data_IF_826935919642
#
_entry.id   IF_826935919642
#
_cell.length_a   1.000
_cell.length_b   1.000
_cell.length_c   1.000
_cell.angle_alpha   90.00
_cell.angle_beta   90.00
_cell.angle_gamma   90.00
#
_symmetry.space_group_name_H-M   'P 1'
#
loop_
_entity.id
_entity.type
_entity.pdbx_description
1 polymer ?
#
# COMPACT_ATOMS: atom_id res chain seq x y z
N UNK A 1 -15.75 4.02 -9.19
CA UNK A 1 -14.52 4.96 -9.16
C UNK A 1 -13.78 4.69 -8.66
N UNK A 2 -12.89 4.23 -9.64
CA UNK A 2 -10.86 3.57 -9.35
C UNK A 2 -10.22 4.56 -8.49
N UNK A 3 -10.21 4.52 -7.28
CA UNK A 3 -8.75 5.26 -6.54
C UNK A 3 -7.88 3.88 -6.74
N UNK A 4 -6.69 4.47 -7.59
CA UNK A 4 -5.40 3.66 -7.73
C UNK A 4 -4.36 3.94 -6.55
N UNK A 5 -4.13 2.68 -6.15
CA UNK A 5 -3.26 2.53 -4.80
C UNK A 5 -1.89 2.77 -5.48
N UNK A 6 -1.00 3.67 -4.72
CA UNK A 6 -0.17 4.11 -4.76
C UNK A 6 0.93 2.64 -4.62
N UNK A 7 1.66 2.55 -5.53
CA UNK A 7 2.89 1.86 -5.32
C UNK A 7 4.23 2.51 -4.74
N UNK A 8 5.17 2.09 -3.71
CA UNK A 8 6.01 2.98 -2.79
C UNK A 8 7.55 2.36 -3.56
N UNK A 9 8.40 2.62 -3.68
CA UNK A 9 9.79 2.50 -4.24
C UNK A 9 10.83 2.70 -3.64
N UNK A 10 11.53 2.01 -3.85
CA UNK A 10 12.83 2.07 -3.27
C UNK A 10 14.45 2.21 -3.69
N UNK A 11 15.16 3.13 -3.43
CA UNK A 11 16.63 3.06 -3.91
C UNK A 11 17.51 2.10 -2.98
N UNK A 12 17.82 1.46 -3.73
CA UNK A 12 19.06 0.07 -2.85
C UNK A 12 20.05 0.27 -3.39
N UNK A 13 21.18 1.17 -2.77
CA UNK A 13 22.41 1.49 -2.52
C UNK A 13 23.09 0.53 -1.73
N UNK A 14 23.91 -0.43 -2.50
CA UNK A 14 24.96 -1.37 -1.87
C UNK A 14 26.08 -0.48 -1.14
N UNK A 15 26.03 0.16 -0.12
CA UNK A 15 26.98 0.13 0.91
C UNK A 15 27.64 -0.33 1.64
N UNK A 16 28.70 -0.90 1.88
CA UNK A 16 29.60 -1.79 2.84
C UNK A 16 30.90 -1.11 3.55
N UNK A 17 31.44 -1.54 4.63
CA UNK A 17 31.90 -0.05 5.03
C UNK A 17 33.11 0.35 5.15
N UNK A 18 33.45 1.50 4.52
CA UNK A 18 34.69 1.99 5.47
C UNK A 18 34.76 3.84 5.02
N UNK A 19 33.90 4.71 5.56
CA UNK A 19 34.03 5.81 5.25
C UNK A 19 33.43 6.68 6.50
N UNK A 20 34.00 7.31 7.18
CA UNK A 20 33.94 8.18 8.47
C UNK A 20 33.97 9.51 7.79
N UNK A 21 32.18 9.75 7.43
CA UNK A 21 31.86 11.49 6.79
C UNK A 21 31.04 12.18 7.51
N UNK A 22 31.48 13.39 8.21
CA UNK A 22 30.79 14.37 8.48
C UNK A 22 30.77 15.13 7.23
N UNK A 23 29.39 15.11 6.62
CA UNK A 23 28.64 16.44 6.01
C UNK A 23 27.59 16.81 6.19
N UNK A 24 27.01 17.94 6.32
CA UNK A 24 25.94 18.47 6.61
C UNK A 24 25.17 18.56 4.59
N UNK A 25 23.79 17.97 5.44
CA UNK A 25 22.91 18.25 4.10
C UNK A 25 22.11 19.57 4.13
N UNK A 26 22.55 20.46 2.87
CA UNK A 26 22.20 21.56 2.70
C UNK A 26 20.14 21.65 2.40
N UNK A 27 19.84 22.56 3.15
CA UNK A 27 18.43 22.70 2.45
C UNK A 27 17.30 22.44 1.11
N UNK A 28 16.97 21.42 0.78
CA UNK A 28 15.95 21.29 0.09
C UNK A 28 14.64 20.61 0.29
N UNK A 29 13.58 21.61 0.99
CA UNK A 29 12.70 21.24 1.51
C UNK A 29 11.56 20.70 0.30
N UNK A 30 11.05 19.26 -0.15
CA UNK A 30 10.22 19.54 -1.20
C UNK A 30 8.74 19.07 0.22
N UNK A 31 7.53 20.35 0.15
CA UNK A 31 6.27 19.97 0.98
C UNK A 31 5.22 19.81 -0.41
N UNK A 32 4.42 18.96 -0.22
CA UNK A 32 3.25 18.60 -0.80
C UNK A 32 2.41 18.99 0.36
N UNK A 33 1.03 19.75 -0.38
CA UNK A 33 -0.14 20.07 0.01
C UNK A 33 -1.13 18.83 -0.74
N UNK A 34 -2.02 18.39 -0.09
CA UNK A 34 -2.85 17.30 -0.31
C UNK A 34 -4.50 17.87 -0.08
N UNK A 35 -5.39 17.78 -0.38
CA UNK A 35 -6.38 17.89 -0.19
C UNK A 35 -7.80 16.61 1.36
N UNK A 36 -8.46 17.08 1.62
CA UNK A 36 -9.46 16.93 2.79
C UNK A 36 -10.58 16.13 2.08
N UNK A 37 -10.89 15.48 2.74
CA UNK A 37 -12.49 14.81 2.78
C UNK A 37 -12.54 13.97 4.30
N UNK A 38 -14.06 14.64 5.10
CA UNK A 38 -14.18 13.88 6.14
C UNK A 38 -15.25 13.15 6.17
N UNK A 39 -15.16 11.62 6.92
CA UNK A 39 -16.33 11.22 7.10
C UNK A 39 -17.44 11.47 7.57
N UNK A 40 -18.86 11.08 7.30
CA UNK A 40 -19.88 11.24 8.41
C UNK A 40 -19.76 10.70 9.58
N UNK A 41 -20.30 11.31 10.92
CA UNK A 41 -20.69 10.78 12.21
C UNK A 41 -19.49 9.95 13.16
N UNK A 42 -18.74 11.07 13.35
CA UNK A 42 -17.87 11.07 14.58
C UNK A 42 -17.99 12.32 15.38
N UNK A 43 -18.93 12.53 16.55
CA UNK A 43 -18.90 13.82 17.18
C UNK A 43 -17.41 14.62 17.59
N UNK A 44 -16.73 13.82 18.22
CA UNK A 44 -15.44 13.94 18.92
C UNK A 44 -14.46 14.54 18.40
N UNK A 45 -14.28 14.21 16.46
CA UNK A 45 -13.16 14.74 15.81
C UNK A 45 -13.69 15.52 14.86
N UNK A 46 -14.02 16.64 15.41
CA UNK A 46 -14.00 18.00 14.04
C UNK A 46 -13.33 19.11 14.60
N UNK A 47 -12.60 20.01 13.63
CA UNK A 47 -11.76 20.95 13.61
C UNK A 47 -12.16 21.88 14.96
N UNK A 48 -13.81 22.30 15.03
CA UNK A 48 -14.86 23.02 15.13
C UNK A 48 -14.21 22.88 17.36
N UNK A 49 -13.93 21.94 17.41
CA UNK A 49 -13.25 21.57 18.85
C UNK A 49 -12.13 22.57 19.41
N UNK A 50 -10.95 22.38 18.22
CA UNK A 50 -9.93 23.36 18.55
C UNK A 50 -10.27 24.74 18.15
N UNK A 51 -11.20 24.98 17.61
CA UNK A 51 -12.10 26.41 17.16
C UNK A 51 -12.66 26.92 18.11
N UNK A 52 -13.32 26.26 18.99
CA UNK A 52 -13.98 26.72 19.85
C UNK A 52 -13.43 27.54 21.10
N UNK A 53 -12.33 27.35 21.49
CA UNK A 53 -11.65 27.52 22.85
C UNK A 53 -10.70 28.78 22.99
N UNK A 54 -10.03 28.93 21.52
CA UNK A 54 -9.29 30.06 20.99
C UNK A 54 -8.96 30.99 21.03
N UNK A 55 -10.45 31.69 20.56
CA UNK A 55 -10.58 33.19 20.60
C UNK A 55 -11.73 34.15 20.56
N UNK A 56 -12.74 33.53 21.68
CA UNK A 56 -14.26 34.41 21.90
C UNK A 56 -13.88 35.56 22.17
N UNK A 57 -12.62 36.28 22.50
CA UNK A 57 -12.62 37.91 23.24
C UNK A 57 -13.47 38.92 22.91
N UNK A 58 -14.42 38.79 21.53
CA UNK A 58 -14.96 39.56 21.44
C UNK A 58 -16.53 39.34 21.73
N UNK A 59 -16.69 39.75 23.12
CA UNK A 59 -18.07 39.90 23.90
C UNK A 59 -19.08 40.23 23.37
N UNK A 60 -19.03 41.07 21.99
CA UNK A 60 -20.18 41.25 21.42
C UNK A 60 -21.27 40.06 20.74
N UNK A 61 -20.43 39.14 20.48
CA UNK A 61 -21.22 38.15 19.42
C UNK A 61 -21.51 37.02 20.83
N UNK A 62 -21.26 36.95 21.80
CA UNK A 62 -21.70 36.53 22.80
C UNK A 62 -23.04 36.81 24.19
N UNK A 63 -23.60 36.43 23.13
CA UNK A 63 -25.42 36.35 24.25
C UNK A 63 -25.22 35.44 26.05
N UNK A 64 -25.01 36.75 26.51
CA UNK A 64 -25.42 35.53 28.29
C UNK A 64 -26.20 35.40 29.36
N UNK A 65 -27.48 36.30 28.09
CA UNK A 65 -28.97 36.45 28.92
C UNK A 65 -29.83 36.62 27.94
N UNK A 66 -31.17 35.86 28.33
CA UNK A 66 -32.47 35.93 27.66
C UNK A 66 -33.04 36.67 28.17
N UNK A 67 -33.68 37.81 27.27
CA UNK A 67 -34.66 38.84 27.38
C UNK A 67 -36.17 38.32 27.13
N UNK A 68 -37.19 38.44 28.14
CA UNK A 68 -38.20 38.66 27.57
C UNK A 68 -39.48 39.28 27.92
N UNK A 69 -39.74 40.25 27.21
CA UNK A 69 -40.61 41.40 27.35
C UNK A 69 -42.18 40.68 27.56
N UNK A 70 -43.04 40.67 28.82
CA UNK A 70 -44.17 39.96 29.15
C UNK A 70 -45.13 41.18 28.59
N UNK A 71 -46.40 41.08 28.34
CA UNK A 71 -47.36 41.43 27.57
C UNK A 71 -47.68 42.83 28.49
N UNK A 72 -47.30 42.53 29.87
CA UNK A 72 -47.32 43.95 30.72
C UNK A 72 -46.54 45.10 30.47
N UNK A 73 -45.28 44.87 29.62
CA UNK A 73 -44.17 45.43 29.34
C UNK A 73 -43.29 45.05 30.20
N UNK A 74 -42.90 44.46 31.35
CA UNK A 74 -41.70 44.19 31.74
C UNK A 74 -41.02 43.56 31.57
N UNK A 75 -39.86 43.83 31.44
CA UNK A 75 -38.43 42.90 31.10
C UNK A 75 -38.07 41.48 31.92
N UNK A 76 -38.18 40.62 31.71
CA UNK A 76 -37.63 39.42 32.60
C UNK A 76 -36.21 39.22 31.73
N UNK A 77 -35.21 39.30 32.78
CA UNK A 77 -33.87 38.95 32.04
C UNK A 77 -33.17 37.55 32.61
N UNK A 78 -33.14 36.61 32.39
CA UNK A 78 -32.35 35.27 32.78
C UNK A 78 -30.75 35.02 31.93
N UNK A 79 -29.93 35.03 33.23
CA UNK A 79 -28.93 34.70 32.77
C UNK A 79 -28.50 33.12 32.07
N UNK A 80 -27.98 32.62 31.26
CA UNK A 80 -27.89 31.54 30.66
C UNK A 80 -26.44 30.75 30.89
N UNK A 81 -27.33 29.59 31.39
CA UNK A 81 -25.90 28.61 31.64
C UNK A 81 -24.94 28.50 31.05
N UNK A 82 -25.47 28.42 29.63
CA UNK A 82 -24.57 27.53 28.70
C UNK A 82 -24.75 28.95 27.57
N UNK A 83 -24.05 30.08 27.31
CA UNK A 83 -23.74 30.90 26.37
C UNK A 83 -23.60 30.49 25.00
N UNK A 84 -24.50 31.65 24.15
CA UNK A 84 -24.56 31.05 22.97
C UNK A 84 -24.25 32.38 21.91
N UNK A 85 -24.05 32.13 20.68
CA UNK A 85 -23.71 33.15 19.35
C UNK A 85 -24.76 33.86 19.68
N UNK A 86 -24.53 35.52 18.64
CA UNK A 86 -25.53 36.17 17.95
C UNK A 86 -25.96 35.72 16.61
N UNK A 87 -27.25 35.62 16.07
CA UNK A 87 -27.20 35.06 14.73
C UNK A 87 -26.25 35.70 13.87
N UNK A 88 -26.35 37.02 13.74
CA UNK A 88 -25.31 37.73 13.13
C UNK A 88 -23.33 37.29 13.13
N UNK A 89 -23.21 36.38 14.00
CA UNK A 89 -21.69 35.90 14.24
C UNK A 89 -21.47 35.01 13.35
N UNK A 90 -20.48 35.80 12.64
CA UNK A 90 -19.82 34.60 11.70
C UNK A 90 -18.69 34.90 11.58
N UNK A 91 -17.68 33.59 11.13
CA UNK A 91 -16.53 33.06 11.69
C UNK A 91 -15.47 34.03 11.05
N UNK A 92 -14.63 34.85 11.66
CA UNK A 92 -13.89 35.78 10.84
C UNK A 92 -12.37 34.89 11.00
N UNK A 93 -11.73 35.24 9.75
CA UNK A 93 -10.24 34.84 9.53
C UNK A 93 -9.76 35.39 10.77
N UNK A 94 -8.68 34.45 10.97
CA UNK A 94 -7.33 34.99 12.28
C UNK A 94 -7.10 35.53 11.54
N UNK A 95 -6.09 36.87 12.43
CA UNK A 95 -5.23 37.82 11.99
C UNK A 95 -4.30 36.80 12.62
N UNK A 96 -3.35 36.54 11.73
CA UNK A 96 -2.17 35.76 12.06
C UNK A 96 -2.44 34.18 11.41
N UNK A 97 -3.17 33.57 11.02
CA UNK A 97 -3.09 32.31 10.14
C UNK A 97 -1.77 32.10 9.62
N UNK A 98 -1.22 31.25 10.21
CA UNK A 98 -0.01 30.64 8.49
C UNK A 98 -0.68 30.51 7.02
N UNK A 99 0.32 31.09 5.83
CA UNK A 99 -0.64 31.21 4.82
C UNK A 99 -0.63 29.74 4.09
N UNK A 100 -0.28 29.10 4.52
CA UNK A 100 -0.09 27.51 4.43
C UNK A 100 -1.89 26.55 5.16
N UNK A 101 -2.24 27.39 6.08
CA UNK A 101 -3.70 26.92 6.16
C UNK A 101 -4.67 28.28 5.86
N UNK A 102 -4.33 29.24 4.95
CA UNK A 102 -5.07 30.20 4.49
C UNK A 102 -5.39 30.06 2.90
N UNK A 103 -5.34 28.53 2.24
CA UNK A 103 -5.53 28.65 1.00
C UNK A 103 -7.40 28.57 0.94
N UNK A 104 -7.85 29.48 0.19
CA UNK A 104 -9.01 29.05 -0.95
C UNK A 104 -9.00 28.17 -1.05
N UNK A 105 -9.99 27.15 -0.62
CA UNK A 105 -10.16 26.03 -1.09
C UNK A 105 -11.07 26.38 -2.19
N UNK A 106 -10.16 25.43 -3.09
CA UNK A 106 -10.73 25.82 -5.02
C UNK A 106 -12.13 25.54 -5.16
N UNK A 107 -12.27 26.78 -5.43
CA UNK A 107 -14.09 26.54 -5.86
C UNK A 107 -14.74 25.29 -6.87
N UNK A 108 -13.50 24.47 -7.25
CA UNK A 108 -14.00 23.25 -8.45
C UNK A 108 -13.41 22.08 -8.12
N UNK A 109 -14.00 21.06 -8.10
CA UNK A 109 -13.55 19.65 -8.00
C UNK A 109 -12.63 19.78 -9.00
N UNK A 110 -11.06 18.97 -8.90
CA UNK A 110 -10.40 18.84 -10.19
C UNK A 110 -11.00 18.06 -11.22
N UNK A 111 -10.82 18.44 -12.15
CA UNK A 111 -11.52 17.24 -13.46
C UNK A 111 -11.11 15.99 -12.80
N UNK A 112 -11.80 14.53 -13.41
CA UNK A 112 -10.71 13.69 -13.61
C UNK A 112 -9.95 13.25 -14.61
N UNK A 113 -9.98 13.89 -15.90
CA UNK A 113 -8.67 14.13 -16.20
C UNK A 113 -7.25 14.89 -15.47
N UNK A 114 -7.62 15.97 -15.42
CA UNK A 114 -6.65 16.72 -14.28
C UNK A 114 -6.32 15.92 -12.90
N UNK A 115 -6.82 14.82 -12.24
CA UNK A 115 -6.31 14.43 -11.27
C UNK A 115 -5.69 12.95 -11.84
N UNK A 116 -6.09 12.35 -13.31
CA UNK A 116 -5.35 11.41 -13.67
C UNK A 116 -3.77 12.05 -14.18
N UNK A 117 -3.78 12.96 -14.92
CA UNK A 117 -2.83 13.99 -15.42
C UNK A 117 -1.63 13.87 -14.12
N UNK A 118 -2.44 14.89 -12.98
CA UNK A 118 -1.65 14.83 -11.70
C UNK A 118 -0.89 13.03 -11.30
N UNK A 119 -1.84 12.48 -11.59
CA UNK A 119 -1.33 11.29 -11.15
C UNK A 119 -0.47 10.60 -11.89
N UNK A 120 0.01 10.76 -13.26
CA UNK A 120 0.65 10.33 -14.17
C UNK A 120 1.77 11.00 -14.47
N UNK A 121 1.96 12.19 -14.02
CA UNK A 121 3.11 13.28 -13.27
C UNK A 121 3.43 12.74 -11.87
N UNK A 122 2.96 12.09 -10.96
CA UNK A 122 3.84 11.49 -9.83
C UNK A 122 3.72 10.03 -9.96
N UNK A 123 3.66 9.13 -10.80
CA UNK A 123 4.04 7.94 -11.33
C UNK A 123 5.46 7.73 -10.78
N UNK A 124 5.66 6.83 -10.40
CA UNK A 124 7.09 6.24 -9.60
C UNK A 124 7.81 5.65 -11.03
N UNK A 125 7.47 5.09 -11.66
CA UNK A 125 7.39 4.92 -13.58
C UNK A 125 8.27 6.21 -14.22
N UNK A 126 7.67 7.18 -13.69
CA UNK A 126 8.36 8.68 -14.58
C UNK A 126 9.50 9.06 -13.57
N UNK A 127 9.81 8.83 -12.23
CA UNK A 127 10.98 9.31 -10.98
C UNK A 127 11.63 8.08 -11.95
N UNK A 128 11.72 7.05 -12.08
CA UNK A 128 12.83 5.81 -12.87
C UNK A 128 13.23 6.12 -13.61
N UNK A 129 12.20 6.75 -14.91
CA UNK A 129 12.57 7.09 -16.01
C UNK A 129 13.50 8.12 -16.53
N UNK A 130 13.31 9.34 -15.70
CA UNK A 130 13.69 10.20 -15.38
C UNK A 130 15.25 9.96 -15.29
N UNK A 131 15.56 9.47 -13.89
CA UNK A 131 17.04 8.76 -13.43
C UNK A 131 17.27 7.73 -14.34
N UNK A 132 16.83 7.43 -15.33
CA UNK A 132 17.26 6.50 -16.71
C UNK A 132 17.41 7.58 -17.84
N UNK A 133 17.22 8.66 -18.06
CA UNK A 133 17.69 9.45 -19.00
C UNK A 133 17.01 9.56 -19.72
N UNK A 134 15.10 9.03 -19.11
CA UNK A 134 13.91 8.77 -20.70
C UNK A 134 13.72 7.08 -20.73
N UNK A 135 14.95 6.22 -20.91
CA UNK A 135 14.88 4.75 -21.01
C UNK A 135 15.06 3.85 -19.93
N UNK A 136 13.48 3.83 -19.23
CA UNK A 136 14.06 2.78 -18.12
C UNK A 136 14.04 1.86 -17.95
N UNK A 137 15.04 1.26 -17.25
CA UNK A 137 16.12 0.09 -16.63
C UNK A 137 16.20 -0.46 -15.90
N UNK A 138 16.61 -1.73 -15.15
CA UNK A 138 16.58 -2.25 -14.03
C UNK A 138 17.98 -1.54 -12.75
N UNK A 139 18.76 -0.92 -13.62
CA UNK A 139 19.76 -0.67 -12.69
C UNK A 139 20.39 0.56 -13.68
N UNK A 140 21.35 1.74 -13.02
CA UNK A 140 22.31 2.78 -13.57
C UNK A 140 23.57 2.56 -12.66
N UNK A 141 24.66 2.75 -12.79
CA UNK A 141 25.98 3.03 -12.40
C UNK A 141 25.83 4.43 -11.25
N UNK A 142 26.11 4.40 -10.45
CA UNK A 142 25.88 5.19 -9.42
C UNK A 142 26.79 6.43 -9.58
N UNK A 143 25.88 7.55 -9.78
CA UNK A 143 26.67 9.06 -10.03
C UNK A 143 27.62 9.30 -9.52
N UNK A 144 28.36 9.19 -8.09
CA UNK A 144 29.29 9.63 -7.63
C UNK A 144 30.29 8.00 -7.71
N UNK A 145 29.91 6.85 -7.66
CA UNK A 145 30.52 5.50 -7.75
C UNK A 145 30.68 5.05 -8.52
N UNK A 146 30.80 5.36 -9.93
CA UNK A 146 30.23 4.61 -11.13
C UNK A 146 30.64 3.14 -11.13
N UNK A 147 31.82 2.24 -10.29
CA UNK A 147 32.29 0.74 -10.12
C UNK A 147 30.53 0.10 -9.45
N UNK A 148 30.07 0.88 -8.98
CA UNK A 148 28.93 0.51 -7.97
C UNK A 148 27.49 0.47 -8.93
N UNK A 149 26.75 -0.09 -8.78
CA UNK A 149 25.51 -0.31 -9.35
C UNK A 149 24.14 0.20 -8.52
N UNK A 150 23.46 1.34 -8.90
CA UNK A 150 21.87 1.30 -8.54
C UNK A 150 20.71 0.76 -9.18
N UNK A 151 20.38 -0.23 -8.36
CA UNK A 151 18.97 -1.11 -8.80
C UNK A 151 17.83 -0.49 -8.44
N UNK A 152 16.64 -0.33 -9.05
CA UNK A 152 15.39 -0.04 -8.82
C UNK A 152 14.56 -0.72 -8.35
N UNK A 153 13.50 -0.46 -7.44
CA UNK A 153 12.58 -1.54 -7.52
C UNK A 153 11.24 -0.89 -6.76
N UNK A 154 9.93 -1.91 -7.10
CA UNK A 154 9.02 -1.29 -6.36
C UNK A 154 8.78 -2.18 -4.74
N UNK A 155 7.72 -1.50 -3.92
CA UNK A 155 8.40 -1.96 -2.64
C UNK A 155 7.08 -3.82 -3.16
N UNK A 156 7.42 -4.94 -2.74
CA UNK A 156 7.15 -6.08 -3.17
C UNK A 156 5.56 -6.14 -2.12
N UNK A 157 5.30 -5.61 -1.13
CA UNK A 157 4.10 -5.64 -0.09
C UNK A 157 3.17 -4.96 -0.37
N UNK A 158 3.59 -3.80 -1.12
CA UNK A 158 2.58 -3.26 -1.73
C UNK A 158 1.93 -3.75 -3.26
N UNK A 159 3.07 -4.12 -4.02
CA UNK A 159 2.61 -4.90 -5.26
C UNK A 159 1.73 -6.12 -5.00
N UNK A 160 1.96 -6.92 -3.84
CA UNK A 160 0.76 -8.49 -3.50
C UNK A 160 -0.77 -7.87 -3.64
N UNK A 161 -0.52 -6.14 -2.29
CA UNK A 161 -1.85 -5.58 -2.47
C UNK A 161 -2.57 -5.07 -3.62
N UNK A 162 -1.68 -4.65 -4.53
CA UNK A 162 -2.14 -4.49 -6.11
C UNK A 162 -2.46 -5.71 -6.71
N UNK A 163 -2.21 -6.98 -6.74
CA UNK A 163 -2.50 -8.14 -7.52
C UNK A 163 -3.94 -8.23 -6.66
N UNK A 164 -3.60 -8.21 -5.51
CA UNK A 164 -5.59 -8.57 -4.95
C UNK A 164 -6.48 -7.89 -5.40
N UNK A 165 -6.08 -6.34 -4.93
CA UNK A 165 -7.09 -5.34 -5.60
C UNK A 165 -7.25 -5.45 -7.21
N UNK A 166 -6.36 -5.74 -7.99
CA UNK A 166 -6.88 -6.22 -8.89
C UNK A 166 -7.83 -7.48 -9.36
N UNK A 167 -7.41 -8.26 -8.65
CA UNK A 167 -8.59 -9.47 -8.76
C UNK A 167 -9.79 -8.95 -8.30
N UNK A 168 -9.86 -8.07 -7.27
CA UNK A 168 -10.84 -7.59 -6.46
C UNK A 168 -11.84 -6.61 -7.25
N UNK A 169 -11.37 -5.85 -8.21
CA UNK A 169 -11.58 -4.76 -9.16
C UNK A 169 -11.80 -5.28 -10.44
N UNK A 170 -11.51 -6.41 -10.47
CA UNK A 170 -12.33 -7.02 -12.23
C UNK A 170 -13.84 -7.15 -12.23
N UNK A 171 -14.68 -7.01 -13.12
CA UNK A 171 -16.11 -6.64 -13.04
C UNK A 171 -16.60 -7.75 -13.76
N UNK A 172 -15.80 -8.72 -13.94
CA UNK A 172 -16.37 -10.29 -14.91
C UNK A 172 -17.67 -10.62 -13.38
N UNK A 173 -17.85 -11.67 -14.12
CA UNK A 173 -19.02 -12.44 -13.32
C UNK A 173 -18.15 -13.52 -12.47
N UNK A 174 -17.90 -13.77 -11.21
CA UNK A 174 -17.25 -14.18 -10.33
C UNK A 174 -15.38 -13.85 -10.15
N UNK A 175 -15.27 -12.73 -10.76
CA UNK A 175 -13.89 -11.51 -10.66
C UNK A 175 -12.90 -12.56 -10.83
N UNK A 176 -13.07 -12.67 -12.12
CA UNK A 176 -12.13 -13.77 -13.41
C UNK A 176 -10.50 -13.44 -13.55
N UNK A 177 -9.78 -13.95 -13.05
CA UNK A 177 -8.07 -13.66 -13.67
C UNK A 177 -7.79 -14.81 -14.64
N UNK A 178 -7.40 -14.04 -15.76
CA UNK A 178 -6.75 -15.61 -17.25
C UNK A 178 -5.38 -15.18 -17.11
N UNK A 179 -4.56 -16.47 -16.86
CA UNK A 179 -3.59 -16.08 -17.24
C UNK A 179 -3.01 -17.57 -17.53
N UNK A 180 -2.00 -17.89 -18.26
CA UNK A 180 -1.56 -19.15 -18.72
C UNK A 180 -0.96 -19.83 -17.63
N UNK A 181 -1.02 -20.74 -17.91
CA UNK A 181 -0.98 -22.25 -16.29
C UNK A 181 1.06 -22.34 -16.41
N UNK A 182 1.22 -22.26 -15.43
CA UNK A 182 2.44 -22.36 -15.20
C UNK A 182 2.96 -23.48 -15.60
N UNK A 183 2.85 -24.52 -15.62
CA UNK A 183 3.67 -25.83 -16.25
C UNK A 183 3.09 -25.65 -17.89
N UNK A 184 2.04 -24.76 -18.31
CA UNK A 184 1.79 -25.18 -19.03
C UNK A 184 1.74 -24.06 -20.02
N UNK A 185 2.72 -23.22 -20.84
CA UNK A 185 2.08 -22.23 -21.15
C UNK A 185 1.53 -21.84 -22.84
N UNK A 186 0.85 -23.00 -23.13
CA UNK A 186 -0.51 -22.56 -24.11
C UNK A 186 -1.58 -23.30 -23.48
N UNK A 187 -1.80 -23.51 -22.21
CA UNK A 187 -3.23 -23.72 -21.54
C UNK A 187 -3.03 -22.31 -20.93
N UNK A 188 -4.41 -22.27 -20.94
CA UNK A 188 -5.11 -21.11 -19.77
C UNK A 188 -5.77 -21.42 -18.67
N UNK A 189 -5.15 -20.85 -16.87
CA UNK A 189 -6.22 -21.32 -16.50
C UNK A 189 -6.87 -20.20 -16.24
N UNK A 190 -7.90 -20.26 -15.56
CA UNK A 190 -8.61 -19.29 -14.62
C UNK A 190 -8.90 -19.35 -12.86
N UNK A 191 -8.32 -17.54 -12.18
CA UNK A 191 -8.55 -17.85 -11.20
C UNK A 191 -9.66 -16.98 -11.00
N UNK A 192 -10.93 -17.26 -10.06
CA UNK A 192 -12.33 -16.96 -9.70
C UNK A 192 -11.92 -17.15 -8.30
N UNK A 193 -12.47 -15.19 -8.13
CA UNK A 193 -12.16 -15.02 -6.74
C UNK A 193 -13.59 -15.72 -5.78
N UNK A 194 -14.93 -16.06 -6.85
CA UNK A 194 -15.67 -16.81 -6.01
C UNK A 194 -15.51 -18.25 -5.34
N UNK A 195 -14.30 -18.43 -6.14
CA UNK A 195 -14.00 -20.07 -5.45
C UNK A 195 -13.50 -19.70 -3.96
N UNK A 196 -13.24 -18.18 -3.55
CA UNK A 196 -12.79 -18.62 -2.08
C UNK A 196 -14.03 -17.96 -1.27
N UNK A 197 -14.50 -17.64 -2.37
CA UNK A 197 -16.28 -17.07 -1.66
C UNK A 197 -17.02 -17.84 -1.38
N UNK A 198 -17.24 -19.28 -2.11
CA UNK A 198 -18.07 -20.41 -1.89
C UNK A 198 -16.97 -20.85 -0.82
N UNK A 199 -15.72 -21.57 -0.58
CA UNK A 199 -15.32 -22.01 0.70
C UNK A 199 -15.76 -21.13 1.96
N UNK A 200 -15.27 -19.60 1.68
CA UNK A 200 -15.67 -19.33 2.72
C UNK A 200 -17.41 -19.33 3.20
N UNK A 201 -18.33 -19.71 2.15
CA UNK A 201 -19.77 -19.25 2.62
C UNK A 201 -20.48 -20.75 3.04
N UNK A 202 -19.41 -21.98 2.73
CA UNK A 202 -20.00 -23.56 3.05
C UNK A 202 -19.05 -23.44 4.63
N UNK A 203 -18.25 -23.14 4.75
CA UNK A 203 -17.66 -23.41 6.13
C UNK A 203 -17.78 -22.36 7.19
N UNK A 204 -18.81 -21.14 6.52
CA UNK A 204 -18.62 -20.37 7.85
C UNK A 204 -19.00 -20.61 9.12
N UNK A 205 -19.96 -21.14 9.15
CA UNK A 205 -21.06 -22.11 10.42
C UNK A 205 -20.16 -23.04 11.22
N UNK A 206 -19.06 -23.48 10.52
CA UNK A 206 -18.14 -24.35 10.67
C UNK A 206 -17.50 -23.92 11.89
N UNK A 207 -17.26 -25.09 13.08
CA UNK A 207 -16.14 -25.07 14.32
C UNK A 207 -15.02 -25.01 13.84
N UNK A 208 -14.91 -26.20 12.85
CA UNK A 208 -13.75 -26.17 11.97
C UNK A 208 -13.72 -25.97 10.76
N UNK A 209 -12.60 -25.44 10.08
CA UNK A 209 -12.86 -24.71 9.01
C UNK A 209 -11.29 -24.89 8.12
N UNK A 210 -11.66 -25.21 6.80
CA UNK A 210 -9.42 -25.91 6.14
C UNK A 210 -9.36 -24.38 5.71
N UNK A 211 -9.67 -23.12 5.46
CA UNK A 211 -9.39 -22.10 5.20
C UNK A 211 -9.56 -20.92 6.19
N UNK A 212 -9.14 -21.02 7.53
CA UNK A 212 -9.52 -20.30 8.72
C UNK A 212 -8.93 -18.92 8.49
N UNK A 213 -8.13 -18.88 7.68
CA UNK A 213 -8.19 -17.17 7.38
C UNK A 213 -8.84 -16.45 6.25
N UNK A 214 -9.44 -16.98 5.86
CA UNK A 214 -10.87 -16.28 5.41
C UNK A 214 -11.76 -15.56 6.02
N UNK A 215 -12.03 -14.72 6.25
CA UNK A 215 -12.98 -13.66 7.21
C UNK A 215 -13.63 -12.88 5.92
N UNK A 216 -15.04 -11.94 6.17
CA UNK A 216 -15.48 -11.37 5.59
C UNK A 216 -14.54 -9.99 5.56
N UNK A 217 -14.02 -9.69 6.35
CA UNK A 217 -12.68 -8.52 6.03
C UNK A 217 -11.79 -8.55 4.71
N UNK A 218 -11.28 -10.44 5.11
CA UNK A 218 -10.63 -10.50 3.53
C UNK A 218 -11.40 -10.69 2.83
N UNK A 219 -12.62 -11.35 2.69
CA UNK A 219 -13.05 -11.45 1.06
C UNK A 219 -14.25 -9.83 0.38
N UNK A 220 -14.43 -9.06 0.97
CA UNK A 220 -15.00 -8.17 0.96
C UNK A 220 -14.80 -6.84 1.91
N UNK A 221 -13.45 -6.63 1.84
CA UNK A 221 -12.56 -5.01 2.50
C UNK A 221 -13.42 -4.14 1.84
N UNK A 222 -13.36 -3.09 3.00
CA UNK A 222 -13.86 -1.39 2.78
C UNK A 222 -12.79 -0.85 1.82
N UNK A 223 -12.53 0.40 1.60
CA UNK A 223 -11.78 1.34 1.05
C UNK A 223 -10.41 1.35 1.68
N UNK A 224 -10.59 0.97 3.23
CA UNK A 224 -9.81 1.92 4.56
C UNK A 224 -8.74 -0.15 4.39
N UNK A 225 -9.68 -1.04 4.44
CA UNK A 225 -8.84 -2.48 4.77
C UNK A 225 -8.35 -2.93 3.46
N UNK A 226 -8.73 -2.55 1.81
CA UNK A 226 -7.72 -2.58 1.16
C UNK A 226 -6.20 -2.09 1.64
N UNK A 227 -5.89 -1.07 2.14
CA UNK A 227 -4.51 -0.73 2.90
C UNK A 227 -3.94 -1.83 3.40
N UNK A 228 -4.59 -2.71 3.90
CA UNK A 228 -3.80 -3.65 5.11
C UNK A 228 -3.60 -4.94 4.41
N UNK A 229 -1.97 -5.09 4.59
CA UNK A 229 -1.09 -5.80 3.74
C UNK A 229 -2.15 -7.33 4.38
N UNK A 230 -1.71 -7.29 6.08
CA UNK A 230 -1.91 -8.88 6.19
C UNK A 230 -3.16 -8.93 5.59
N UNK A 231 -4.51 -8.41 5.73
CA UNK A 231 -5.65 -9.26 4.66
C UNK A 231 -5.37 -9.18 2.95
N UNK A 232 -3.81 -8.49 2.41
CA UNK A 232 -3.83 -9.28 1.17
C UNK A 232 -3.23 -11.09 1.13
N UNK A 233 -2.03 -11.05 2.31
CA UNK A 233 -1.49 -11.73 2.37
C UNK A 233 -2.56 -13.36 2.89
N UNK A 234 -3.71 -13.00 3.90
CA UNK A 234 -4.36 -13.85 4.25
C UNK A 234 -5.38 -14.42 2.98
N UNK A 235 -5.58 -13.73 1.77
CA UNK A 235 -5.64 -14.34 0.40
C UNK A 235 -5.06 -15.71 -0.09
N UNK A 236 -3.62 -14.86 -0.02
CA UNK A 236 -2.39 -15.63 -0.46
C UNK A 236 -1.71 -17.05 0.61
N UNK A 237 -2.65 -17.84 0.78
CA UNK A 237 -2.51 -18.58 2.25
C UNK A 237 -2.35 -20.11 1.85
N UNK A 238 -1.41 -20.57 2.28
CA UNK A 238 -1.12 -22.28 1.88
C UNK A 238 -2.51 -23.16 2.73
N UNK A 239 -3.01 -22.54 3.29
CA UNK A 239 -4.64 -22.82 4.23
C UNK A 239 -5.56 -22.86 2.93
N UNK A 240 -5.63 -21.74 2.05
CA UNK A 240 -6.60 -21.77 1.23
C UNK A 240 -6.28 -22.47 -0.17
N UNK A 241 -5.08 -22.60 -0.38
CA UNK A 241 -4.80 -23.73 -1.66
C UNK A 241 -4.86 -24.42 -1.39
N UNK A 242 -4.74 -25.28 0.24
CA UNK A 242 -4.98 -26.78 0.54
C UNK A 242 -6.55 -27.00 0.56
N UNK A 243 -7.59 -25.73 0.82
CA UNK A 243 -8.52 -25.65 0.66
C UNK A 243 -9.55 -26.09 -0.51
N UNK A 244 -9.26 -24.86 -1.85
CA UNK A 244 -9.56 -25.11 -3.09
C UNK A 244 -8.81 -26.86 -3.72
N UNK A 245 -7.91 -27.34 -3.21
CA UNK A 245 -7.74 -28.60 -3.31
C UNK A 245 -8.52 -29.42 -2.91
N UNK A 246 -8.92 -29.52 -1.89
CA UNK A 246 -10.19 -30.42 -1.35
C UNK A 246 -11.36 -30.59 -2.09
N UNK A 247 -11.76 -29.11 -2.43
CA UNK A 247 -12.74 -28.74 -3.38
C UNK A 247 -12.61 -29.48 -4.47
N UNK A 248 -11.80 -29.71 -5.52
CA UNK A 248 -11.40 -30.12 -6.60
C UNK A 248 -11.98 -31.61 -6.44
N UNK A 249 -10.46 -32.37 -5.57
CA UNK A 249 -10.57 -33.60 -5.14
C UNK A 249 -12.26 -34.12 -5.23
N UNK A 250 -12.56 -33.84 -4.03
CA UNK A 250 -13.91 -34.16 -3.30
C UNK A 250 -15.23 -33.74 -4.13
N UNK A 251 -15.05 -32.81 -4.46
CA UNK A 251 -16.69 -31.72 -4.70
C UNK A 251 -16.45 -31.41 -6.59
N UNK A 252 -15.66 -32.09 -7.02
CA UNK A 252 -15.64 -32.25 -8.39
C UNK A 252 -15.12 -31.06 -9.06
N UNK A 253 -15.16 -29.96 -8.16
CA UNK A 253 -14.87 -27.85 -8.49
C UNK A 253 -13.94 -27.62 -9.45
N UNK A 254 -14.14 -26.87 -10.42
CA UNK A 254 -13.21 -26.36 -11.09
C UNK A 254 -12.41 -24.96 -10.21
N UNK A 255 -11.95 -25.37 -9.27
CA UNK A 255 -10.89 -24.87 -8.61
C UNK A 255 -9.66 -24.64 -8.82
N UNK A 256 -8.77 -25.70 -9.52
CA UNK A 256 -7.64 -25.47 -9.79
C UNK A 256 -6.86 -24.37 -10.39
N UNK A 257 -7.33 -23.53 -11.13
CA UNK A 257 -6.60 -22.58 -11.82
C UNK A 257 -6.68 -21.57 -10.71
N UNK A 258 -7.87 -21.50 -9.93
CA UNK A 258 -7.55 -20.20 -8.42
C UNK A 258 -6.41 -20.51 -7.91
N UNK A 259 -5.98 -22.33 -7.50
CA UNK A 259 -5.03 -22.59 -6.64
C UNK A 259 -3.88 -22.30 -7.28
N UNK A 260 -3.46 -22.57 -8.57
CA UNK A 260 -2.58 -22.57 -9.37
C UNK A 260 -1.93 -20.76 -9.23
N UNK A 261 -3.13 -20.56 -9.54
CA UNK A 261 -3.21 -18.37 -8.98
C UNK A 261 -2.02 -17.99 -7.72
N UNK A 262 -3.10 -18.89 -6.68
CA UNK A 262 -2.36 -18.77 -5.14
C UNK A 262 -1.04 -18.90 -5.05
N UNK A 263 -1.22 -20.53 -5.02
CA UNK A 263 0.56 -20.87 -5.06
C UNK A 263 1.65 -20.57 -5.50
N UNK A 264 1.52 -19.52 -6.90
CA UNK A 264 2.54 -19.02 -7.58
C UNK A 264 2.70 -17.67 -6.75
N UNK A 265 1.83 -16.50 -6.46
CA UNK A 265 1.88 -15.17 -5.64
C UNK A 265 2.64 -15.98 -4.00
N UNK A 266 1.63 -16.57 -2.97
CA UNK A 266 2.32 -17.33 -1.99
C UNK A 266 4.17 -17.52 -2.68
N UNK A 267 4.33 -18.72 -3.11
CA UNK A 267 6.04 -18.83 -3.52
C UNK A 267 7.01 -17.53 -3.40
N UNK A 268 6.23 -16.27 -4.42
CA UNK A 268 7.04 -15.36 -4.77
C UNK A 268 6.96 -14.64 -3.79
N UNK A 269 6.00 -14.56 -2.47
CA UNK A 269 5.85 -13.40 -1.40
C UNK A 269 6.63 -14.29 -0.49
N UNK A 270 6.83 -15.86 -0.09
CA UNK A 270 7.84 -16.22 0.90
C UNK A 270 9.41 -16.39 0.54
N UNK A 271 9.73 -15.68 -0.60
CA UNK A 271 10.98 -16.01 -1.28
C UNK A 271 11.09 -14.15 -0.76
N UNK A 272 10.50 -13.47 -1.82
CA UNK A 272 10.71 -11.82 -1.60
C UNK A 272 11.14 -11.44 -0.10
N UNK A 273 9.65 -11.89 1.04
CA UNK A 273 9.82 -11.47 2.03
C UNK A 273 10.47 -11.97 3.67
N UNK A 274 11.51 -12.62 3.04
CA UNK A 274 12.24 -13.31 4.13
C UNK A 274 13.67 -12.01 4.34
N UNK A 275 13.31 -11.90 6.09
CA UNK A 275 14.15 -11.30 6.57
C UNK A 275 14.78 -11.59 7.55
N UNK A 276 14.83 -13.02 8.02
CA UNK A 276 15.89 -13.74 8.81
C UNK A 276 16.43 -14.83 8.67
N UNK A 277 17.66 -15.12 8.67
CA UNK A 277 17.82 -16.30 8.28
C UNK A 277 17.42 -17.85 9.02
N UNK A 278 16.91 -17.49 9.76
CA UNK A 278 16.05 -18.69 10.27
C UNK A 278 14.58 -18.96 9.84
N UNK A 279 13.62 -17.87 9.55
CA UNK A 279 12.72 -18.51 8.92
C UNK A 279 12.39 -19.44 7.76
N UNK A 280 13.43 -19.99 7.11
CA UNK A 280 12.88 -20.84 6.26
C UNK A 280 12.75 -22.35 7.02
N UNK A 281 13.84 -22.78 8.26
CA UNK A 281 13.87 -23.39 9.26
C UNK A 281 12.92 -23.27 9.69
N UNK A 282 13.11 -22.29 10.55
CA UNK A 282 11.69 -22.26 11.76
C UNK A 282 10.12 -23.01 11.07
N UNK A 283 9.52 -22.54 9.55
CA UNK A 283 8.52 -22.67 8.35
C UNK A 283 8.09 -23.89 8.32
N UNK A 284 9.70 -24.37 8.23
CA UNK A 284 9.70 -25.72 7.61
C UNK A 284 9.70 -25.79 6.05
N UNK A 285 9.95 -24.58 4.96
CA UNK A 285 9.40 -24.07 3.93
C UNK A 285 10.79 -23.92 2.80
N UNK A 286 11.63 -24.48 2.10
CA UNK A 286 12.85 -24.08 1.90
C UNK A 286 12.32 -22.70 0.91
N UNK A 287 11.18 -22.28 0.41
CA UNK A 287 10.86 -21.33 -0.18
C UNK A 287 11.10 -19.88 0.77
N UNK A 288 11.21 -20.25 2.08
CA UNK A 288 11.39 -18.78 3.14
C UNK A 288 12.91 -18.87 3.75
N UNK A 289 13.77 -19.97 2.41
CA UNK A 289 15.25 -19.99 3.39
C UNK A 289 16.00 -18.47 2.74
N UNK A 290 17.10 -18.09 3.08
CA UNK A 290 17.94 -17.09 2.52
C UNK A 290 18.27 -17.43 1.56
N UNK A 291 18.78 -16.82 0.62
CA UNK A 291 19.51 -17.18 -0.97
C UNK A 291 20.65 -17.39 -0.86
N UNK A 292 21.13 -18.71 -1.20
CA UNK A 292 22.71 -19.04 -0.40
C UNK A 292 23.49 -19.12 -1.97
N UNK A 293 22.65 -19.60 -3.08
CA UNK A 293 23.08 -19.88 -4.60
C UNK A 293 22.07 -19.59 -5.15
N UNK A 294 23.10 -18.95 -6.64
CA UNK A 294 22.22 -18.66 -8.11
C UNK A 294 21.40 -19.98 -8.82
N UNK A 295 21.63 -21.20 -8.30
CA UNK A 295 21.24 -22.71 -8.68
C UNK A 295 19.86 -22.90 -7.53
N UNK A 296 19.71 -21.94 -6.45
CA UNK A 296 18.39 -22.65 -5.28
C UNK A 296 17.25 -22.52 -5.86
N UNK A 297 16.40 -23.70 -5.54
CA UNK A 297 14.68 -23.42 -5.88
C UNK A 297 14.29 -22.30 -6.14
N UNK A 298 14.79 -21.36 -5.05
CA UNK A 298 14.02 -20.19 -4.68
C UNK A 298 14.27 -19.29 -6.14
N UNK A 299 15.48 -19.37 -6.52
CA UNK A 299 16.35 -18.78 -7.80
C UNK A 299 15.77 -19.33 -8.96
N UNK A 300 15.48 -20.67 -8.94
CA UNK A 300 14.79 -20.92 -10.15
C UNK A 300 13.38 -20.59 -10.42
N UNK A 301 12.76 -20.54 -9.33
CA UNK A 301 11.43 -20.33 -9.24
C UNK A 301 11.34 -19.02 -9.65
N UNK A 302 12.18 -17.88 -8.79
CA UNK A 302 11.45 -16.49 -9.58
C UNK A 302 12.11 -15.78 -11.05
N UNK A 303 13.05 -16.86 -11.65
CA UNK A 303 13.56 -16.91 -12.92
C UNK A 303 12.07 -17.35 -13.59
N UNK A 304 11.34 -18.60 -13.45
CA UNK A 304 10.28 -19.39 -13.96
C UNK A 304 9.27 -18.01 -14.02
N UNK A 305 8.71 -17.47 -12.32
CA UNK A 305 7.53 -16.78 -12.13
C UNK A 305 7.85 -15.25 -13.00
N UNK A 306 9.35 -14.63 -13.43
CA UNK A 306 9.17 -13.57 -14.19
C UNK A 306 9.14 -14.09 -15.78
N UNK A 307 9.34 -15.31 -16.24
CA UNK A 307 8.99 -15.53 -17.82
C UNK A 307 7.14 -15.69 -17.49
N UNK A 308 7.03 -16.58 -16.86
CA UNK A 308 5.14 -16.35 -16.74
C UNK A 308 4.69 -15.18 -16.57
N UNK A 309 4.85 -13.91 -16.07
CA UNK A 309 4.79 -13.05 -15.68
C UNK A 309 4.62 -12.22 -17.26
N UNK A 310 6.09 -12.25 -17.91
CA UNK A 310 6.20 -12.07 -19.31
C UNK A 310 4.80 -12.44 -20.45
N UNK A 311 5.10 -14.00 -19.90
CA UNK A 311 4.26 -14.79 -21.22
C UNK A 311 2.64 -14.35 -20.62
N UNK A 312 2.38 -13.74 -19.28
CA UNK A 312 0.81 -13.05 -19.15
C UNK A 312 0.43 -12.00 -20.08
N UNK A 313 1.29 -11.03 -19.75
CA UNK A 313 1.50 -9.80 -20.13
C UNK A 313 0.93 -10.23 -21.46
N UNK A 314 1.74 -11.29 -22.52
CA UNK A 314 1.88 -11.18 -24.11
C UNK A 314 0.76 -12.04 -24.27
N UNK A 315 -0.10 -13.09 -23.75
CA UNK A 315 -0.93 -14.36 -24.30
C UNK A 315 -2.64 -13.72 -23.64
N UNK A 316 -2.35 -13.23 -22.55
CA UNK A 316 -3.71 -13.59 -22.55
C UNK A 316 -5.04 -12.85 -22.56
N UNK A 317 -5.18 -12.76 -24.45
CA UNK A 317 -6.19 -12.97 -25.06
C UNK A 317 -7.29 -14.51 -24.84
N UNK A 318 -8.15 -14.59 -24.13
CA UNK A 318 -8.69 -15.52 -24.13
C UNK A 318 -9.65 -15.53 -25.73
N UNK A 319 -9.98 -16.68 -26.39
CA UNK A 319 -10.43 -16.60 -27.51
C UNK A 319 -12.70 -16.01 -27.29
N UNK A 320 -12.81 -15.12 -28.08
CA UNK A 320 -13.97 -13.78 -27.99
C UNK A 320 -15.23 -14.80 -27.58
N UNK A 321 -15.60 -15.81 -27.75
CA UNK A 321 -16.50 -17.15 -27.74
C UNK A 321 -16.34 -17.16 -26.05
N UNK A 322 -15.05 -17.36 -25.62
CA UNK A 322 -15.03 -17.79 -24.37
C UNK A 322 -15.22 -16.85 -23.30
N UNK A 323 -14.67 -15.75 -23.86
CA UNK A 323 -15.02 -14.58 -23.02
C UNK A 323 -16.63 -13.82 -22.75
N UNK A 324 -17.28 -14.08 -24.46
CA UNK A 324 -18.43 -14.06 -24.01
C UNK A 324 -19.44 -15.00 -23.06
N UNK A 325 -19.31 -16.27 -22.93
CA UNK A 325 -19.42 -17.06 -22.11
C UNK A 325 -19.47 -17.10 -20.98
N UNK A 326 -18.18 -16.69 -20.14
CA UNK A 326 -17.80 -16.39 -19.18
C UNK A 326 -17.52 -14.51 -18.28
N UNK A 327 -18.77 -13.89 -19.67
CA UNK A 327 -18.88 -12.53 -19.27
C UNK A 327 -17.66 -11.81 -18.76
N UNK A 328 -16.60 -11.61 -19.81
CA UNK A 328 -15.53 -11.01 -19.86
C UNK A 328 -15.81 -10.04 -21.09
N UNK A 329 -16.52 -9.41 -21.31
CA UNK A 329 -16.47 -8.15 -22.13
C UNK A 329 -15.46 -6.77 -21.85
N UNK A 330 -14.34 -7.25 -22.70
CA UNK A 330 -13.42 -6.00 -22.32
C UNK A 330 -11.89 -6.91 -21.85
N UNK A 331 -10.84 -6.28 -21.17
CA UNK A 331 -9.71 -6.55 -21.12
C UNK A 331 -8.84 -8.07 -20.60
N UNK A 332 -10.25 -8.88 -20.76
CA UNK A 332 -9.72 -10.23 -20.69
C UNK A 332 -9.55 -10.74 -19.75
N UNK A 333 -9.81 -9.97 -18.09
CA UNK A 333 -9.10 -10.30 -16.89
C UNK A 333 -7.72 -10.60 -16.67
N UNK A 334 -7.26 -9.56 -16.79
CA UNK A 334 -5.63 -9.26 -16.66
C UNK A 334 -5.48 -8.30 -15.55
N UNK A 335 -3.97 -8.57 -14.88
CA UNK A 335 -3.53 -7.15 -13.93
C UNK A 335 -3.83 -5.95 -14.99
N UNK A 336 -3.96 -4.70 -14.23
CA UNK A 336 -3.66 -3.28 -14.72
C UNK A 336 -1.88 -3.46 -15.35
N UNK A 337 -2.14 -2.72 -16.34
CA UNK A 337 -0.35 -2.54 -17.34
C UNK A 337 0.27 -2.07 -15.82
N UNK A 338 0.21 -0.95 -15.15
CA UNK A 338 1.05 -0.86 -14.46
C UNK A 338 1.57 -1.32 -13.18
N UNK A 339 0.16 -2.48 -12.75
CA UNK A 339 0.36 -3.74 -11.53
C UNK A 339 1.58 -4.49 -12.70
N UNK A 340 1.17 -4.90 -14.01
CA UNK A 340 1.87 -6.02 -14.51
C UNK A 340 3.28 -5.38 -14.52
N UNK A 341 3.71 -4.18 -14.85
CA UNK A 341 4.51 -3.66 -15.16
C UNK A 341 5.67 -3.79 -14.11
N UNK A 342 5.23 -3.39 -12.87
CA UNK A 342 6.02 -2.93 -11.48
C UNK A 342 6.46 -4.22 -10.79
N UNK A 343 5.31 -5.26 -11.34
CA UNK A 343 5.65 -6.83 -10.61
C UNK A 343 6.88 -7.45 -11.47
N UNK A 344 6.85 -7.13 -12.87
CA UNK A 344 8.22 -7.99 -14.15
C UNK A 344 9.11 -7.11 -13.30
N UNK A 345 9.31 -6.11 -13.35
CA UNK A 345 10.31 -4.88 -13.13
C UNK A 345 11.01 -5.27 -12.15
N UNK A 346 9.74 -4.99 -10.76
CA UNK A 346 10.51 -5.78 -9.53
C UNK A 346 11.56 -7.16 -9.30
N UNK A 347 10.54 -8.16 -9.90
CA UNK A 347 11.28 -9.43 -10.09
C UNK A 347 12.15 -9.57 -10.64
N UNK A 348 12.75 -9.14 -11.93
CA UNK A 348 13.48 -9.00 -12.69
C UNK A 348 15.21 -8.17 -11.62
N UNK A 349 14.74 -7.35 -11.37
CA UNK A 349 15.17 -6.48 -10.35
C UNK A 349 15.53 -7.06 -8.92
N UNK A 350 15.10 -7.67 -8.72
CA UNK A 350 15.49 -8.91 -7.66
C UNK A 350 16.35 -9.88 -7.98
N UNK A 351 16.48 -10.47 -9.28
CA UNK A 351 16.99 -11.62 -9.88
C UNK A 351 18.68 -10.42 -9.89
N UNK A 352 18.71 -9.42 -11.00
CA UNK A 352 19.51 -9.08 -11.38
C UNK A 352 20.46 -8.20 -10.25
N UNK A 353 19.82 -8.34 -8.94
CA UNK A 353 20.49 -7.14 -7.24
C UNK A 353 21.45 -8.85 -6.82
N UNK A 354 20.84 -10.01 -7.25
CA UNK A 354 20.71 -11.25 -6.09
C UNK A 354 22.14 -11.79 -7.25
N UNK A 355 21.97 -11.42 -8.36
CA UNK A 355 23.26 -12.08 -9.58
C UNK A 355 24.36 -11.23 -9.64
N UNK A 356 24.34 -9.89 -9.40
CA UNK A 356 25.25 -9.09 -9.34
C UNK A 356 26.22 -9.04 -8.28
N UNK A 357 25.33 -9.25 -6.92
CA UNK A 357 25.85 -9.06 -5.20
C UNK A 357 26.86 -10.39 -5.34
N UNK A 358 26.18 -12.02 -6.13
CA UNK A 358 27.26 -13.39 -6.11
C UNK A 358 28.07 -13.21 -6.64
N UNK A 359 28.03 -11.92 -7.69
CA UNK A 359 29.63 -11.86 -9.00
C UNK A 359 30.27 -10.91 -7.81
N UNK A 360 29.56 -9.45 -7.65
CA UNK A 360 31.24 -8.62 -6.89
C UNK A 360 31.59 -8.85 -5.74
N UNK A 361 30.87 -9.83 -5.10
CA UNK A 361 31.03 -10.90 -3.79
C UNK A 361 30.72 -12.33 -3.27
N UNK A 362 31.64 -12.49 -2.10
CA UNK A 362 30.95 -13.89 -1.66
C UNK A 362 30.23 -14.22 -0.41
N UNK A 363 28.83 -13.38 -0.34
CA UNK A 363 28.10 -13.46 0.73
C UNK A 363 27.74 -14.70 0.87
N UNK A 364 27.59 -15.08 2.27
CA UNK A 364 26.74 -16.46 3.22
C UNK A 364 25.14 -16.64 2.50
N UNK A 365 24.74 -15.41 2.80
CA UNK A 365 23.60 -15.98 2.12
C UNK A 365 22.44 -14.15 1.78
N UNK A 366 21.24 -13.66 1.23
CA UNK A 366 21.26 -12.77 0.73
C UNK A 366 19.51 -12.69 1.52
N UNK A 367 19.00 -11.87 2.00
CA UNK A 367 17.65 -11.70 2.60
C UNK A 367 17.03 -10.87 1.76
N UNK A 368 15.83 -11.05 0.89
CA UNK A 368 15.43 -10.16 0.38
C UNK A 368 14.43 -9.07 0.50
N UNK A 369 14.12 -9.93 2.26
CA UNK A 369 13.02 -8.81 2.25
C UNK A 369 13.77 -7.82 3.20
N UNK A 370 14.89 -7.33 3.30
CA UNK A 370 15.62 -6.56 3.40
C UNK A 370 15.53 -5.11 2.58
N UNK A 371 15.15 -5.46 0.93
CA UNK A 371 14.60 -4.63 -0.04
C UNK A 371 13.40 -4.28 0.19
N UNK A 372 13.02 -3.91 1.11
CA UNK A 372 11.50 -3.67 1.27
C UNK A 372 11.24 -1.75 2.18
N UNK A 373 10.33 -1.25 2.00
CA UNK A 373 10.03 0.49 2.76
C UNK A 373 9.84 -0.25 4.37
N UNK A 374 9.78 -1.11 4.63
CA UNK A 374 9.38 -1.54 6.11
C UNK A 374 9.85 -1.09 6.81
N UNK A 375 10.82 -0.55 6.14
CA UNK A 375 11.93 0.34 8.06
C UNK A 375 11.70 1.79 7.94
N UNK A 376 11.81 2.66 6.66
CA UNK A 376 10.89 3.42 6.49
C UNK A 376 9.61 3.74 7.38
N UNK A 377 8.50 2.81 7.03
CA UNK A 377 7.27 2.91 7.25
C UNK A 377 7.07 2.47 8.74
N UNK A 378 7.84 1.80 9.42
CA UNK A 378 8.32 1.84 10.89
C UNK A 378 8.50 2.95 11.49
N UNK A 379 9.58 3.97 11.24
CA UNK A 379 10.28 5.01 11.36
C UNK A 379 8.99 5.68 11.41
N UNK A 380 8.45 6.51 10.08
CA UNK A 380 7.02 7.48 10.40
C UNK A 380 6.18 6.65 11.46
N UNK A 381 5.57 5.55 11.65
CA UNK A 381 5.15 5.05 13.16
C UNK A 381 5.23 5.77 13.99
N UNK A 382 6.80 5.66 14.53
CA UNK A 382 7.50 6.21 15.50
C UNK A 382 7.10 7.30 15.91
N UNK A 383 7.71 8.17 14.89
CA UNK A 383 6.74 9.48 14.87
C UNK A 383 5.96 10.44 15.02
N UNK A 384 4.93 9.19 14.35
CA UNK A 384 3.39 9.20 15.28
C UNK A 384 3.10 8.95 16.17
N UNK A 385 3.89 7.81 16.89
CA UNK A 385 3.56 7.48 18.45
C UNK A 385 3.86 8.40 19.56
N UNK A 386 5.22 8.79 19.38
CA UNK A 386 6.25 10.20 20.09
C UNK A 386 5.26 11.77 19.54
N UNK A 387 4.50 11.42 18.75
CA UNK A 387 3.56 12.75 18.77
C UNK A 387 2.05 12.29 19.32
N UNK A 388 1.98 11.66 20.08
CA UNK A 388 0.59 11.37 21.15
C UNK A 388 -0.33 10.54 20.34
N UNK A 389 0.71 9.24 19.43
CA UNK A 389 -0.54 8.71 18.56
C UNK A 389 -1.29 9.46 17.21
N UNK A 390 -0.69 11.14 17.01
CA UNK A 390 -1.30 12.25 16.21
C UNK A 390 -0.94 10.99 14.57
N UNK A 391 -1.78 11.23 14.00
CA UNK A 391 -1.82 10.93 12.25
C UNK A 391 -0.72 12.18 11.88
N UNK A 392 -1.69 13.23 11.68
CA UNK A 392 -0.93 14.66 11.42
C UNK A 392 0.25 15.20 11.52
N UNK A 393 1.10 14.51 11.42
CA UNK A 393 2.34 14.94 12.27
C UNK A 393 3.12 16.03 11.70
N UNK A 394 2.94 17.28 12.27
CA UNK A 394 3.87 18.40 11.68
C UNK A 394 5.67 18.07 11.17
N UNK A 395 6.43 18.93 10.54
CA UNK A 395 7.95 18.95 10.51
C UNK A 395 8.38 19.31 11.52
N UNK A 396 8.31 20.28 12.18
CA UNK A 396 8.87 20.61 13.25
C UNK A 396 8.90 18.94 14.62
N UNK A 397 7.50 18.35 14.79
CA UNK A 397 7.48 17.00 15.36
C UNK A 397 8.24 16.20 14.87
N UNK A 398 8.19 15.98 13.86
CA UNK A 398 8.96 15.22 13.06
C UNK A 398 10.65 15.61 13.62
N UNK A 399 11.01 16.40 13.02
CA UNK A 399 12.48 17.32 13.54
C UNK A 399 13.12 16.39 15.20
N UNK A 400 11.59 16.98 16.19
CA UNK A 400 12.10 16.67 17.31
C UNK A 400 11.92 15.08 17.94
N UNK A 401 11.40 14.33 17.01
CA UNK A 401 11.31 13.17 17.33
C UNK A 401 12.30 12.57 16.79
N UNK A 402 12.50 13.01 15.40
CA UNK A 402 14.31 12.31 15.04
C UNK A 402 15.55 12.24 15.92
N UNK A 403 15.73 13.66 16.21
CA UNK A 403 16.56 13.83 16.98
C UNK A 403 16.73 12.99 18.48
N UNK A 404 15.55 13.04 19.07
CA UNK A 404 15.43 11.75 20.36
C UNK A 404 15.65 10.21 19.86
N UNK A 405 14.82 9.90 18.60
CA UNK A 405 15.54 8.68 18.07
C UNK A 405 16.76 8.64 18.16
N UNK A 406 17.89 9.43 17.25
CA UNK A 406 19.00 9.30 16.92
C UNK A 406 19.70 8.73 17.97
N UNK A 407 19.02 9.63 19.21
CA UNK A 407 19.86 9.63 20.59
C UNK A 407 19.71 8.12 21.02
N UNK A 408 18.07 7.57 21.18
CA UNK A 408 18.44 6.54 21.62
C UNK A 408 18.78 5.17 20.92
N UNK A 409 19.34 5.40 19.57
CA UNK A 409 19.75 4.82 18.53
C UNK A 409 20.78 4.30 19.15
N UNK A 410 21.94 5.60 19.48
CA UNK A 410 22.86 5.34 19.57
C UNK A 410 23.44 4.99 21.02
N UNK A 411 22.31 5.27 21.88
CA UNK A 411 22.68 4.45 23.19
C UNK A 411 22.55 2.84 23.17
N UNK A 412 21.04 2.43 22.52
CA UNK A 412 20.99 1.31 22.13
C UNK A 412 22.05 0.26 21.42
N UNK A 413 23.20 0.78 20.48
CA UNK A 413 24.54 0.82 19.77
C UNK A 413 25.42 0.34 20.85
N UNK A 414 25.63 1.06 21.55
CA UNK A 414 26.94 0.82 22.70
C UNK A 414 26.07 0.05 23.59
#
# INVERSE_FOLDING_TARGET
>A
MQKTERLKCIFVCLRFPKLERKEEFGEQIIGYGGFQELPPHSPDVTPMDFFQWGYLKHSQFIVKKDRIVRDDGSELVVPRKIWKLTNDAYPSIFPNQPSYLSHEPSTSRKSPSERITALELRDEQNLFTQMCQGNLVNCISNPVQPENKLFFSFDTVHLIKSVRNNWFNEKTLGQVLCFPSPDNSSKISLAKLQDLKDIYETEKSNLIKNAPRLSLKVLYPTSFEKQNVLLALNIFHESNSAALAHEAGEKGKDTMGTKEFIDQFLKWCNIVNVKNSEKGKRLKNPFCDPIRSKDQMSMVFLNKFYDWLVSWNNKSSLPLEKRKELGLPGKGGKLTKETQFALQFTTKSLIDIVNHIFKEHTPEYILLGKFQTDSPEARFGQYRQMSGGNYNVSCLQMFESEKKLKIVDWINFH
#
